data_IF_842326354011
#
_entry.id   IF_842326354011
#
_cell.length_a   1.000
_cell.length_b   1.000
_cell.length_c   1.000
_cell.angle_alpha   90.00
_cell.angle_beta   90.00
_cell.angle_gamma   90.00
#
_symmetry.space_group_name_H-M   'P 1'
#
loop_
_entity.id
_entity.type
_entity.pdbx_description
1 polymer ?
#
# COMPACT_ATOMS: atom_id res chain seq x y z
N UNK A 1 -7.86 12.14 5.64
CA UNK A 1 -7.07 11.02 5.81
C UNK A 1 -6.62 10.94 4.35
N UNK A 2 -5.28 9.92 3.55
CA UNK A 2 -5.31 9.64 2.74
C UNK A 2 -5.14 8.00 2.27
N UNK A 3 -5.85 7.33 1.45
CA UNK A 3 -5.35 6.19 1.04
C UNK A 3 -4.30 6.59 0.02
N UNK A 4 -3.33 5.56 0.54
CA UNK A 4 -2.35 5.47 -0.82
C UNK A 4 -1.82 3.91 -1.42
N UNK A 5 -2.08 3.71 -2.70
CA UNK A 5 -1.87 3.03 -3.10
C UNK A 5 -0.46 2.98 -3.66
N UNK A 6 0.10 2.09 -3.52
CA UNK A 6 1.75 1.61 -4.14
C UNK A 6 2.46 0.24 -4.29
N UNK A 7 3.33 0.35 -5.09
CA UNK A 7 3.86 -0.51 -5.77
C UNK A 7 5.37 -0.22 -5.72
N UNK A 8 5.82 -0.76 -4.94
CA UNK A 8 8.09 -1.13 -4.88
C UNK A 8 8.55 -2.34 -5.39
N UNK A 9 9.30 -2.04 -6.20
CA UNK A 9 9.90 -3.49 -6.71
C UNK A 9 11.53 -3.33 -7.04
N UNK A 10 12.31 -3.76 -7.05
CA UNK A 10 13.41 -4.03 -7.59
C UNK A 10 14.10 -4.43 -9.03
N UNK A 11 14.45 -3.79 -9.53
CA UNK A 11 14.36 -4.44 -11.38
C UNK A 11 15.88 -4.81 -11.64
N UNK A 12 17.25 -4.98 -10.50
CA UNK A 12 18.05 -5.74 -10.73
C UNK A 12 18.72 -6.68 -9.92
N UNK A 13 17.46 -7.38 -9.98
CA UNK A 13 17.16 -8.88 -8.70
C UNK A 13 16.12 -9.62 -9.83
N UNK A 14 15.99 -9.71 -10.66
CA UNK A 14 15.76 -10.93 -11.76
C UNK A 14 14.21 -10.53 -11.60
N UNK A 15 13.64 -12.23 -11.98
CA UNK A 15 12.20 -11.47 -12.39
C UNK A 15 10.80 -12.31 -10.96
N UNK A 16 11.93 -12.58 -10.15
CA UNK A 16 11.31 -12.96 -8.96
C UNK A 16 11.78 -12.06 -7.86
N UNK A 17 10.46 -11.00 -6.99
CA UNK A 17 10.53 -10.40 -6.16
C UNK A 17 10.18 -10.21 -4.76
N UNK A 18 9.76 -11.74 -4.89
CA UNK A 18 8.66 -11.59 -3.27
C UNK A 18 9.42 -11.63 -2.20
N UNK A 19 10.70 -12.12 -2.33
CA UNK A 19 11.53 -11.91 -1.06
C UNK A 19 11.41 -10.14 -0.76
N UNK A 20 11.51 -9.11 -1.90
CA UNK A 20 12.01 -8.11 -1.59
C UNK A 20 10.29 -7.20 -1.29
N UNK A 21 9.28 -7.62 -1.77
CA UNK A 21 8.13 -7.08 -1.32
C UNK A 21 7.38 -7.92 0.07
N UNK A 22 7.87 -9.02 0.33
CA UNK A 22 7.72 -9.29 1.70
C UNK A 22 8.04 -8.33 2.88
N UNK A 23 9.74 -7.85 2.84
CA UNK A 23 10.01 -6.97 3.70
C UNK A 23 8.77 -5.65 3.91
N UNK A 24 8.87 -5.14 2.69
CA UNK A 24 8.15 -3.81 2.65
C UNK A 24 7.01 -4.10 3.80
N UNK A 25 5.99 -5.50 3.14
CA UNK A 25 4.76 -6.26 3.80
C UNK A 25 5.12 -5.86 5.53
N UNK A 26 6.39 -6.58 5.56
CA UNK A 26 6.26 -6.59 6.67
C UNK A 26 6.55 -5.25 7.98
N UNK A 27 7.61 -4.31 6.99
CA UNK A 27 6.98 -2.77 7.83
C UNK A 27 5.85 -2.39 7.52
N UNK A 28 4.65 -3.02 6.25
CA UNK A 28 3.79 -2.35 6.87
C UNK A 28 2.49 -2.81 7.75
N UNK A 29 2.62 -4.09 7.76
CA UNK A 29 2.10 -4.92 8.81
C UNK A 29 2.30 -4.34 10.44
N UNK A 30 4.03 -3.87 10.58
CA UNK A 30 4.29 -3.38 12.04
C UNK A 30 3.95 -1.87 12.49
N UNK A 31 3.74 -1.53 11.32
CA UNK A 31 3.12 0.39 11.57
C UNK A 31 1.80 0.47 12.10
N UNK A 32 1.10 -0.29 11.96
CA UNK A 32 -0.11 -0.57 12.80
C UNK A 32 -1.63 0.38 11.70
N UNK A 33 -0.63 0.67 10.59
CA UNK A 33 -1.94 1.48 9.39
C UNK A 33 -2.63 0.17 9.09
N UNK A 34 -3.75 0.92 9.32
CA UNK A 34 -4.93 -0.43 7.89
C UNK A 34 -4.01 -0.33 6.66
N UNK A 35 -4.12 -1.72 6.19
CA UNK A 35 -3.71 -1.93 4.72
C UNK A 35 -4.02 -3.21 4.45
N UNK A 36 -4.36 -3.14 3.22
CA UNK A 36 -4.85 -4.19 2.24
C UNK A 36 -3.39 -4.55 1.18
N UNK A 37 -3.13 -6.14 0.95
CA UNK A 37 -2.48 -6.70 0.14
C UNK A 37 -2.96 -7.18 -1.19
N UNK A 38 -3.02 -6.66 -2.34
CA UNK A 38 -3.32 -6.89 -3.50
C UNK A 38 -2.37 -7.93 -4.48
N UNK A 39 -2.79 -8.16 -5.26
CA UNK A 39 -1.68 -8.76 -6.58
C UNK A 39 -0.87 -7.75 -7.28
N UNK A 40 -1.32 -6.39 -7.02
CA UNK A 40 -0.74 -5.55 -7.86
C UNK A 40 -0.34 -3.92 -7.37
N UNK A 41 0.05 -4.45 -6.03
CA UNK A 41 0.36 -3.40 -4.88
C UNK A 41 -0.24 -3.24 -3.62
N UNK A 42 -0.09 -2.48 -2.88
CA UNK A 42 -0.38 -2.65 -0.96
C UNK A 42 -1.12 -1.09 -1.11
N UNK A 43 -2.70 -1.11 -0.69
CA UNK A 43 -3.41 0.01 -0.09
C UNK A 43 -3.05 -0.03 1.40
N UNK A 44 -3.06 1.38 1.32
CA UNK A 44 -2.52 2.14 3.30
C UNK A 44 -3.60 3.16 3.32
N UNK A 45 -4.20 2.77 4.63
CA UNK A 45 -4.98 4.36 4.81
C UNK A 45 -4.39 5.06 6.43
N UNK A 46 -3.95 6.51 6.49
CA UNK A 46 -3.19 7.21 7.11
C UNK A 46 -3.20 8.39 6.83
N UNK A 47 -2.59 9.34 7.82
CA UNK A 47 -2.59 10.76 7.51
C UNK A 47 -1.38 10.92 6.70
N UNK A 48 -1.15 11.80 5.93
CA UNK A 48 -0.13 12.17 4.88
C UNK A 48 1.33 11.69 5.26
N UNK A 49 1.53 12.55 6.95
CA UNK A 49 3.05 12.40 7.45
C UNK A 49 3.11 10.99 7.37
N UNK A 50 2.34 10.06 7.90
CA UNK A 50 2.18 8.66 8.43
C UNK A 50 2.29 7.48 7.27
N UNK A 51 1.53 7.94 5.84
CA UNK A 51 1.76 6.90 4.76
C UNK A 51 2.70 7.50 4.42
N UNK A 52 3.63 8.46 4.19
CA UNK A 52 4.73 9.30 3.63
C UNK A 52 6.36 8.35 4.26
N UNK A 53 6.00 8.18 5.89
CA UNK A 53 7.03 7.52 6.99
C UNK A 53 7.48 6.05 6.21
N UNK A 54 6.17 5.46 5.77
CA UNK A 54 6.02 4.22 5.90
C UNK A 54 6.58 3.90 4.26
N UNK A 55 6.25 5.06 3.71
CA UNK A 55 6.74 4.69 1.92
C UNK A 55 8.73 4.39 2.06
N UNK A 56 9.27 5.70 3.05
CA UNK A 56 10.70 6.32 3.00
C UNK A 56 11.17 4.81 3.90
N UNK A 57 10.54 4.16 4.67
CA UNK A 57 10.86 3.05 5.36
C UNK A 57 11.20 2.08 4.35
N UNK A 58 10.28 1.37 3.93
CA UNK A 58 10.08 0.86 2.79
C UNK A 58 11.30 0.95 1.75
N UNK A 59 11.53 2.37 1.26
CA UNK A 59 12.74 2.20 0.15
C UNK A 59 13.93 2.34 0.83
N UNK A 60 14.03 2.42 1.88
CA UNK A 60 15.38 2.77 2.72
C UNK A 60 15.62 1.00 2.93
N UNK A 61 14.92 0.29 3.00
CA UNK A 61 15.10 -0.91 3.14
C UNK A 61 15.43 -1.63 2.27
N UNK A 62 14.70 -1.29 1.27
CA UNK A 62 14.68 -1.56 -0.23
C UNK A 62 16.38 -1.66 -0.95
N UNK A 63 16.36 -0.24 -0.41
CA UNK A 63 18.19 0.74 -1.22
C UNK A 63 19.09 -0.04 -0.34
N UNK A 64 19.01 -0.67 0.01
CA UNK A 64 20.67 -1.02 1.05
C UNK A 64 21.05 -2.22 0.40
N UNK A 65 20.56 -3.16 -0.33
CA UNK A 65 20.76 -4.01 -1.25
C UNK A 65 20.15 -4.15 -2.64
N UNK A 66 19.76 -3.14 -3.75
CA UNK A 66 19.17 -2.66 -4.44
C UNK A 66 19.40 -1.83 -5.43
N UNK A 67 20.20 -1.24 -6.63
CA UNK A 67 20.86 -0.59 -6.93
C UNK A 67 19.58 -0.12 -7.89
N UNK A 68 18.44 -0.67 -8.20
CA UNK A 68 17.11 0.29 -9.60
C UNK A 68 15.92 -0.44 -8.79
N UNK A 69 15.44 0.76 -7.92
CA UNK A 69 13.79 0.21 -7.74
C UNK A 69 12.79 1.21 -8.52
N UNK A 70 11.67 0.82 -8.67
CA UNK A 70 10.80 1.28 -9.58
C UNK A 70 9.55 1.75 -8.34
N UNK A 71 9.23 2.88 -8.31
CA UNK A 71 7.78 2.73 -7.38
C UNK A 71 6.56 3.14 -7.67
N UNK A 72 5.90 2.84 -7.94
CA UNK A 72 4.36 3.45 -8.75
C UNK A 72 3.33 3.94 -7.09
N UNK A 73 2.85 4.61 -7.08
CA UNK A 73 2.01 5.58 -6.10
C UNK A 73 0.77 6.23 -6.70
N UNK A 74 -0.26 6.06 -6.34
CA UNK A 74 -2.11 6.93 -6.20
C UNK A 74 -1.90 7.42 -4.50
N UNK A 75 -2.49 8.68 -4.69
CA UNK A 75 -3.15 9.36 -3.26
C UNK A 75 -4.30 9.22 -3.56
N UNK A 76 -5.35 9.07 -2.94
CA UNK A 76 -6.84 9.44 -2.95
C UNK A 76 -7.24 10.78 -1.56
N UNK A 77 -6.96 11.84 -1.68
CA UNK A 77 -7.11 12.49 -0.30
C UNK A 77 -8.70 12.56 -0.30
N UNK A 78 -9.51 12.47 0.89
CA UNK A 78 -10.70 13.58 1.16
C UNK A 78 -10.95 14.15 2.79
N UNK A 79 -10.63 15.39 2.63
CA UNK A 79 -11.07 15.99 3.66
C UNK A 79 -12.01 15.45 4.79
N UNK A 80 -11.71 15.36 5.78
CA UNK A 80 -13.16 15.03 6.85
C UNK A 80 -13.51 13.08 6.61
N UNK A 81 -12.84 12.77 5.71
CA UNK A 81 -12.89 11.26 5.56
C UNK A 81 -12.19 9.90 6.17
N UNK A 82 -12.93 9.18 6.63
CA UNK A 82 -11.63 8.12 7.75
C UNK A 82 -12.40 6.59 7.01
N UNK A 83 -11.78 5.47 7.02
CA UNK A 83 -12.10 4.63 7.48
C UNK A 83 -12.42 3.88 5.86
N UNK A 84 -11.99 4.50 4.80
CA UNK A 84 -12.33 4.48 3.53
C UNK A 84 -11.69 3.55 2.90
N UNK A 85 -10.66 2.49 3.43
CA UNK A 85 -10.20 1.23 2.74
C UNK A 85 -11.25 0.39 2.71
N UNK A 86 -12.18 -0.17 3.87
CA UNK A 86 -13.20 -0.66 3.92
C UNK A 86 -14.78 -0.03 3.19
N UNK A 87 -14.71 1.41 3.46
CA UNK A 87 -15.76 2.00 3.54
C UNK A 87 -16.00 2.00 1.49
N UNK A 88 -15.40 2.49 1.25
CA UNK A 88 -15.84 2.46 -0.62
C UNK A 88 -15.86 0.99 -1.38
N UNK A 89 -15.92 0.18 -0.40
CA UNK A 89 -16.09 -1.62 -0.71
C UNK A 89 -17.46 -1.39 -0.66
N UNK A 90 -17.71 -1.26 0.67
CA UNK A 90 -18.97 -1.42 1.41
C UNK A 90 -20.00 -0.35 0.90
N UNK A 91 -19.65 0.64 0.62
CA UNK A 91 -20.36 1.55 -0.40
C UNK A 91 -20.97 0.68 -1.88
N UNK A 92 -20.08 0.69 -2.01
CA UNK A 92 -20.80 -0.01 -3.54
C UNK A 92 -21.29 -1.69 -3.23
N UNK A 93 -21.04 -2.60 -2.17
CA UNK A 93 -21.43 -4.01 -2.02
C UNK A 93 -23.04 -3.81 -1.63
N UNK A 94 -23.23 -2.10 -0.93
CA UNK A 94 -25.03 -1.66 -0.50
C UNK A 94 -25.12 -1.55 -1.46
N UNK A 95 -24.90 -1.26 -2.60
CA UNK A 95 -25.56 -0.50 -3.42
C UNK A 95 -26.06 -1.59 -4.85
N UNK A 96 -25.12 -2.67 -4.62
CA UNK A 96 -25.41 -3.82 -5.54
C UNK A 96 -26.72 -4.72 -4.56
N UNK A 97 -26.70 -4.33 -3.30
CA UNK A 97 -27.14 -6.18 -2.17
C UNK A 97 -26.73 -7.37 -1.96
N UNK A 98 -25.10 -7.12 -2.98
CA UNK A 98 -24.47 -8.39 -2.39
C UNK A 98 -22.74 -8.18 -1.89
N UNK A 99 -22.31 -8.74 -1.37
CA UNK A 99 -20.75 -8.95 -0.97
C UNK A 99 -20.21 -9.38 -1.85
N UNK A 100 -18.92 -8.60 -2.56
CA UNK A 100 -18.29 -9.04 -3.78
C UNK A 100 -16.79 -9.57 -3.13
N UNK A 101 -16.30 -10.07 -4.26
CA UNK A 101 -14.94 -10.65 -4.34
C UNK A 101 -13.78 -9.89 -3.85
N UNK A 102 -13.19 -9.44 -2.70
CA UNK A 102 -12.17 -8.53 -2.87
C UNK A 102 -11.07 -8.96 -1.86
#
# INVERSE_FOLDING_TARGET
MVLLEFSMSPFDKGASVSEYVARSLDIIDKSGLPYQLTAMGTIVEGEWDEVMALVTACFKSMSRDCERISTSMKIDFRAGKRGRLKGKIQSVESKLGRTLST
#
